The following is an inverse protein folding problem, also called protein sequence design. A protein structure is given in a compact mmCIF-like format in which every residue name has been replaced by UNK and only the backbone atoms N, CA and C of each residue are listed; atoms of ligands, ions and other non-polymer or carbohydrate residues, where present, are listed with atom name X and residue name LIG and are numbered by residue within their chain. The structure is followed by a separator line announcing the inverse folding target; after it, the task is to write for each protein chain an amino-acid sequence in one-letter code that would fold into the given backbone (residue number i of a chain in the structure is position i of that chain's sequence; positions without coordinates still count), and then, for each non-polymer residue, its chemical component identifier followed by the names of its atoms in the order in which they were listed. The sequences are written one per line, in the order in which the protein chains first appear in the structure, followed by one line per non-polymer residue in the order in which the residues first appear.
data_IF_784217126678
#
_entry.id   IF_784217126678
#
_cell.length_a   1.000
_cell.length_b   1.000
_cell.length_c   1.000
_cell.angle_alpha   90.00
_cell.angle_beta   90.00
_cell.angle_gamma   90.00
#
_symmetry.space_group_name_H-M   'P 1'
#
loop_
_entity.id
_entity.type
_entity.pdbx_description
1 polymer ?
#
# COMPACT_ATOMS: atom_id res chain seq x y z
N UNK A 1 28.76 21.59 -21.51
CA UNK A 1 28.06 21.50 -20.54
C UNK A 1 26.77 21.10 -20.17
N UNK A 2 26.23 19.96 -19.74
CA UNK A 2 25.04 19.43 -19.58
C UNK A 2 24.71 20.51 -18.11
N UNK A 3 23.19 21.61 -18.42
CA UNK A 3 22.63 22.17 -17.47
C UNK A 3 22.19 21.74 -16.35
N UNK A 4 22.56 21.86 -14.99
CA UNK A 4 22.13 21.33 -14.03
C UNK A 4 20.46 20.91 -14.09
N UNK A 5 20.06 22.02 -14.52
CA UNK A 5 18.12 21.99 -14.52
C UNK A 5 17.82 20.85 -15.29
N UNK A 6 18.46 20.45 -16.62
CA UNK A 6 18.24 19.52 -17.22
C UNK A 6 18.37 18.01 -16.95
N UNK A 7 19.63 17.99 -15.93
CA UNK A 7 19.72 16.89 -15.10
C UNK A 7 18.53 16.39 -14.46
N UNK A 8 18.26 17.61 -13.31
CA UNK A 8 16.76 17.15 -12.55
C UNK A 8 15.51 16.93 -13.13
N UNK A 9 15.45 17.46 -14.71
CA UNK A 9 14.66 17.43 -15.08
C UNK A 9 14.29 15.66 -15.73
N UNK A 10 15.89 15.12 -16.18
CA UNK A 10 15.95 13.92 -16.72
C UNK A 10 15.37 12.53 -15.40
N UNK A 11 16.09 13.00 -14.10
CA UNK A 11 16.03 12.07 -13.21
C UNK A 11 14.89 12.30 -12.89
N UNK A 12 13.82 13.47 -13.12
CA UNK A 12 11.95 13.01 -12.91
C UNK A 12 11.58 12.74 -13.51
N UNK A 13 12.16 12.89 -14.83
CA UNK A 13 11.15 11.99 -16.36
C UNK A 13 11.66 10.66 -15.75
N UNK A 14 12.53 9.85 -15.35
CA UNK A 14 13.27 8.53 -15.19
C UNK A 14 12.31 8.16 -14.20
N UNK A 15 12.88 9.14 -13.44
CA UNK A 15 11.52 8.49 -12.07
C UNK A 15 10.12 8.20 -12.39
N UNK A 16 9.24 9.26 -13.08
CA UNK A 16 8.01 8.99 -13.58
C UNK A 16 7.82 8.11 -14.50
N UNK A 17 8.84 7.67 -14.97
CA UNK A 17 8.83 6.80 -16.47
C UNK A 17 9.30 5.30 -15.85
N UNK A 18 9.50 5.49 -14.73
CA UNK A 18 9.70 3.96 -13.46
C UNK A 18 8.80 3.53 -13.22
N UNK A 19 7.66 4.49 -12.60
CA UNK A 19 6.52 4.84 -12.09
C UNK A 19 5.50 4.14 -12.44
N UNK A 20 5.35 4.44 -14.02
CA UNK A 20 4.37 4.13 -14.66
C UNK A 20 4.14 2.71 -15.16
N UNK A 21 5.71 2.01 -14.73
CA UNK A 21 5.68 0.39 -14.92
C UNK A 21 5.45 -0.53 -13.87
N UNK A 22 5.33 0.37 -12.90
CA UNK A 22 4.90 -0.34 -11.41
C UNK A 22 3.67 -0.89 -11.01
N UNK A 23 3.68 -1.96 -10.51
CA UNK A 23 2.58 -2.49 -9.86
C UNK A 23 2.26 -1.74 -8.58
N UNK A 24 0.72 -1.85 -8.78
CA UNK A 24 -0.21 -0.93 -7.77
C UNK A 24 -1.41 -1.84 -7.18
N UNK A 25 -1.11 -1.68 -5.70
CA UNK A 25 -2.07 -2.64 -5.23
C UNK A 25 -3.09 -1.46 -4.07
N UNK A 26 -4.30 -1.46 -4.38
CA UNK A 26 -5.25 -0.87 -3.82
C UNK A 26 -5.39 -1.65 -2.55
N UNK A 27 -5.23 -0.40 -1.10
CA UNK A 27 -5.90 -0.35 0.11
C UNK A 27 -6.73 0.22 0.47
N UNK A 28 -7.90 -0.39 1.12
CA UNK A 28 -8.81 0.70 1.87
C UNK A 28 -7.81 1.52 2.97
N UNK A 29 -8.43 2.86 3.10
CA UNK A 29 -8.14 3.82 4.13
C UNK A 29 -8.59 2.89 5.88
N UNK A 30 -8.17 3.14 6.74
CA UNK A 30 -6.64 3.84 7.10
C UNK A 30 -5.30 3.04 6.79
N UNK A 31 -5.36 1.57 6.14
CA UNK A 31 -4.21 0.91 6.08
C UNK A 31 -3.45 1.38 5.40
N UNK A 32 -4.05 2.10 4.15
CA UNK A 32 -2.92 2.34 2.70
C UNK A 32 -2.36 3.63 3.97
N UNK A 33 -2.79 4.18 4.23
CA UNK A 33 -1.63 5.60 5.15
C UNK A 33 -0.75 4.90 5.92
N UNK A 34 -1.29 3.94 7.03
CA UNK A 34 -0.12 3.12 7.86
C UNK A 34 0.32 2.34 7.19
N UNK A 35 0.45 2.05 6.26
CA UNK A 35 1.51 1.52 5.05
C UNK A 35 2.47 2.12 4.49
N UNK A 36 2.14 3.20 4.32
CA UNK A 36 2.30 4.49 3.00
C UNK A 36 3.03 5.52 4.43
N UNK A 37 3.15 5.52 5.98
CA UNK A 37 4.02 5.94 6.77
C UNK A 37 4.74 4.72 7.55
N UNK A 38 4.76 3.40 7.40
CA UNK A 38 5.60 2.72 7.48
C UNK A 38 5.55 1.98 9.16
N UNK A 39 4.22 2.08 9.61
CA UNK A 39 3.52 2.12 10.96
C UNK A 39 2.98 0.71 10.84
N UNK A 40 2.58 0.49 9.58
CA UNK A 40 2.08 -1.05 8.92
C UNK A 40 3.10 -1.52 8.10
N UNK A 41 3.41 -2.90 8.12
CA UNK A 41 4.88 -3.51 7.87
C UNK A 41 4.52 -5.07 7.00
N UNK A 42 3.15 -5.35 7.35
CA UNK A 42 2.49 -6.23 6.86
C UNK A 42 1.29 -6.14 6.69
N UNK A 43 1.07 -6.33 4.98
CA UNK A 43 -0.10 -6.17 4.66
C UNK A 43 -0.98 -7.58 4.58
N UNK A 44 -2.35 -7.68 5.15
CA UNK A 44 -2.94 -8.73 4.63
C UNK A 44 -3.90 -8.77 3.55
N UNK A 45 -4.06 -10.09 3.11
CA UNK A 45 -4.49 -10.66 2.15
C UNK A 45 -5.31 -11.69 1.98
N UNK A 46 -6.48 -12.45 1.46
CA UNK A 46 -7.08 -13.96 1.29
C UNK A 46 -6.20 -14.78 0.32
N UNK A 47 -5.60 -13.80 -0.60
CA UNK A 47 -5.02 -14.31 -1.33
C UNK A 47 -3.47 -14.41 -1.87
N UNK A 48 -2.52 -15.47 -2.77
CA UNK A 48 -1.15 -15.43 -2.18
C UNK A 48 -0.64 -14.93 -3.83
N UNK A 49 0.53 -14.54 -4.25
CA UNK A 49 1.08 -13.62 -4.70
C UNK A 49 2.63 -14.38 -4.94
N UNK A 50 3.10 -14.78 -6.06
CA UNK A 50 4.62 -14.60 -6.34
C UNK A 50 5.02 -13.61 -6.76
N UNK A 51 4.72 -12.63 -7.21
CA UNK A 51 5.68 -11.25 -7.10
C UNK A 51 6.29 -10.95 -5.95
N UNK A 52 7.53 -10.29 -5.92
CA UNK A 52 8.66 -9.75 -5.41
C UNK A 52 9.20 -8.21 -6.13
N UNK A 53 9.32 -6.95 -5.14
CA UNK A 53 9.58 -6.24 -5.98
C UNK A 53 9.30 -4.89 -5.23
N UNK A 54 9.42 -3.50 -6.03
CA UNK A 54 7.94 -2.62 -6.10
C UNK A 54 7.06 -2.28 -6.28
N UNK A 55 6.24 -1.98 -5.85
CA UNK A 55 4.87 -1.11 -5.96
C UNK A 55 4.64 -0.01 -5.83
N UNK A 56 3.57 0.29 -6.15
CA UNK A 56 2.57 1.60 -5.62
C UNK A 56 1.19 1.26 -4.25
N UNK A 57 1.18 2.35 -3.70
CA UNK A 57 -0.07 2.00 -2.91
C UNK A 57 -0.55 3.52 -3.29
N UNK A 58 -1.86 2.33 -3.78
CA UNK A 58 -3.34 3.63 -3.64
C UNK A 58 -3.95 3.07 -2.91
N UNK A 59 -4.67 4.36 -2.74
CA UNK A 59 -5.16 4.29 -1.44
C UNK A 59 -7.08 4.63 -2.02
N UNK A 60 -7.76 3.07 -1.64
CA UNK A 60 -8.83 3.45 -2.57
C UNK A 60 -10.04 4.10 -1.59
N UNK A 61 -11.00 4.68 -2.57
CA UNK A 61 -12.17 5.69 -1.52
C UNK A 61 -12.85 5.30 -0.61
N UNK A 62 -12.77 3.80 -0.47
CA UNK A 62 -13.63 2.63 0.75
C UNK A 62 -12.74 3.40 2.38
N UNK A 63 -13.39 2.98 3.01
CA UNK A 63 -12.53 3.20 4.39
C UNK A 63 -13.38 2.47 5.19
N UNK A 64 -12.66 1.82 6.27
CA UNK A 64 -13.10 0.67 6.99
C UNK A 64 -12.86 1.59 8.21
N UNK A 65 -14.06 2.48 8.43
CA UNK A 65 -14.39 3.63 9.65
C UNK A 65 -14.12 2.74 10.73
N UNK A 66 -14.61 1.69 11.11
CA UNK A 66 -14.21 0.99 12.30
C UNK A 66 -12.99 0.56 12.18
N UNK A 67 -12.26 0.55 11.43
CA UNK A 67 -10.84 0.61 11.81
C UNK A 67 -9.98 1.80 12.10
N UNK A 68 -10.32 3.14 11.25
CA UNK A 68 -10.34 4.33 12.19
C UNK A 68 -10.66 4.29 13.40
N UNK A 69 -11.73 4.52 14.10
CA UNK A 69 -12.15 4.17 15.31
C UNK A 69 -11.32 3.30 16.25
N UNK A 70 -11.15 2.13 16.10
CA UNK A 70 -10.33 1.40 17.20
C UNK A 70 -8.86 1.85 17.03
N UNK A 71 -8.09 2.60 16.02
CA UNK A 71 -6.88 2.84 16.08
C UNK A 71 -6.98 4.51 16.07
N UNK A 72 -7.86 5.40 16.59
CA UNK A 72 -7.96 6.68 16.99
C UNK A 72 -7.58 7.43 15.68
N UNK A 73 -7.60 6.90 14.49
CA UNK A 73 -7.56 8.11 13.16
C UNK A 73 -8.69 8.50 12.67
N UNK A 74 -8.17 10.07 12.26
CA UNK A 74 -9.91 10.54 11.55
C UNK A 74 -9.60 10.54 9.97
N UNK A 75 -10.51 9.54 9.81
CA UNK A 75 -10.67 9.32 8.50
C UNK A 75 -11.17 10.47 7.80
N UNK A 76 -11.22 12.04 7.89
CA UNK A 76 -11.04 13.17 7.05
C UNK A 76 -9.79 13.92 7.02
N UNK A 77 -8.80 13.20 7.47
CA UNK A 77 -7.69 13.62 7.01
C UNK A 77 -6.49 12.38 6.07
N UNK A 78 -7.71 11.30 5.82
CA UNK A 78 -6.95 10.51 4.60
C UNK A 78 -7.34 10.90 3.39
N UNK A 79 -6.33 10.88 2.46
CA UNK A 79 -6.13 10.81 1.29
C UNK A 79 -6.92 9.15 0.70
N UNK A 80 -7.70 9.89 -0.33
CA UNK A 80 -8.59 8.44 -1.03
C UNK A 80 -8.33 8.86 -2.38
N UNK A 81 -8.97 7.65 -2.72
CA UNK A 81 -8.41 7.67 -4.76
C UNK A 81 -7.77 8.09 -5.30
N UNK A 82 -6.58 7.73 -4.44
CA UNK A 82 -5.07 8.10 -5.04
C UNK A 82 -3.43 7.39 -5.07
N UNK A 83 -2.86 7.49 -5.29
CA UNK A 83 -1.45 6.84 -5.28
C UNK A 83 -0.90 7.62 -4.01
N UNK A 84 -0.75 7.25 -3.12
CA UNK A 84 0.03 8.01 -2.17
C UNK A 84 1.17 7.56 -1.50
N UNK A 85 1.86 6.58 -2.35
CA UNK A 85 3.52 6.02 -2.10
C UNK A 85 3.88 4.94 -3.08
N UNK A 86 4.71 4.31 -2.42
CA UNK A 86 5.62 3.20 -3.29
C UNK A 86 6.06 2.54 -1.59
N UNK A 87 6.33 0.87 -1.89
CA UNK A 87 6.63 0.28 -0.80
C UNK A 87 7.58 -0.83 -1.57
N UNK A 88 8.43 -2.10 -0.98
CA UNK A 88 8.99 -3.49 -1.66
C UNK A 88 8.34 -4.11 -1.07
N UNK A 89 7.72 -4.79 -1.81
CA UNK A 89 7.44 -6.26 -1.44
C UNK A 89 8.56 -7.12 -1.07
N UNK A 90 8.86 -7.46 -0.19
CA UNK A 90 9.91 -8.75 -0.24
C UNK A 90 9.78 -10.45 0.15
N UNK A 91 8.93 -9.97 1.29
CA UNK A 91 8.30 -11.69 1.45
C UNK A 91 7.16 -11.64 1.43
N UNK A 92 6.04 -13.39 1.60
CA UNK A 92 5.08 -13.20 1.41
C UNK A 92 5.04 -14.47 2.64
N UNK A 93 4.31 -14.68 4.04
CA UNK A 93 4.20 -15.58 4.67
C UNK A 93 2.42 -15.98 4.55
N UNK A 94 2.24 -17.08 5.14
CA UNK A 94 1.21 -17.71 5.37
C UNK A 94 0.44 -17.70 6.41
N UNK A 95 -0.24 -17.30 7.42
CA UNK A 95 -1.04 -17.27 8.46
C UNK A 95 -1.86 -18.62 8.53
N UNK A 96 -1.67 -19.85 9.25
CA UNK A 96 -1.98 -20.60 9.40
C UNK A 96 -3.05 -21.01 10.60
N UNK A 97 -2.71 -20.25 11.65
CA UNK A 97 -3.32 -20.64 12.75
C UNK A 97 -3.67 -19.05 13.25
N UNK A 98 -4.73 -18.81 13.83
CA UNK A 98 -4.83 -17.40 14.18
C UNK A 98 -4.26 -16.90 15.20
N UNK A 99 -3.41 -17.32 16.30
CA UNK A 99 -2.32 -17.27 16.79
C UNK A 99 -1.54 -16.08 16.59
N UNK A 100 -0.60 -16.95 15.51
CA UNK A 100 0.05 -16.14 14.65
C UNK A 100 0.09 -14.85 13.97
N UNK A 101 -1.21 -14.84 13.68
CA UNK A 101 -1.64 -13.68 12.88
C UNK A 101 -2.01 -12.74 14.29
N UNK A 102 -2.64 -13.15 15.46
CA UNK A 102 -2.44 -12.07 16.57
C UNK A 102 -1.41 -12.03 16.93
N UNK A 103 -0.38 -12.64 17.22
CA UNK A 103 1.07 -11.98 17.08
C UNK A 103 1.39 -11.00 16.77
N UNK A 104 1.12 -10.62 15.29
CA UNK A 104 1.52 -10.05 14.23
C UNK A 104 0.78 -9.17 14.52
N UNK A 105 -0.27 -8.84 15.27
CA UNK A 105 -1.17 -7.52 15.03
C UNK A 105 -0.77 -6.17 14.99
N UNK A 106 0.63 -5.62 15.61
CA UNK A 106 0.69 -4.49 15.66
C UNK A 106 1.88 -4.34 14.42
N UNK A 107 1.96 -5.10 13.55
CA UNK A 107 2.60 -5.31 12.44
C UNK A 107 1.46 -5.17 11.21
N UNK A 108 0.04 -5.85 11.17
CA UNK A 108 -0.71 -5.46 10.37
C UNK A 108 -2.21 -5.05 10.93
N UNK A 109 -2.31 -4.29 11.59
CA UNK A 109 -3.03 -3.19 12.43
C UNK A 109 -4.42 -3.97 11.88
N UNK A 110 -4.69 -5.09 11.80
CA UNK A 110 -5.94 -6.05 11.27
C UNK A 110 -6.80 -6.03 12.16
N UNK A 111 -8.33 -5.72 12.50
CA UNK A 111 -9.09 -5.44 13.56
C UNK A 111 -10.37 -6.04 13.11
N UNK A 112 -9.86 -7.68 12.13
CA UNK A 112 -10.49 -8.81 11.63
C UNK A 112 -10.79 -9.61 13.28
N UNK A 113 -12.45 -9.80 13.62
CA UNK A 113 -12.55 -10.69 14.33
C UNK A 113 -12.62 -12.31 13.78
N UNK A 114 -11.50 -12.69 14.06
CA UNK A 114 -10.97 -14.11 13.83
C UNK A 114 -11.62 -15.15 15.02
N UNK A 115 -12.38 -14.92 16.12
CA UNK A 115 -12.91 -15.80 16.65
C UNK A 115 -13.85 -16.71 15.72
N UNK A 116 -14.79 -15.52 15.12
CA UNK A 116 -15.65 -16.25 14.21
C UNK A 116 -15.44 -16.68 12.88
N UNK A 117 -13.98 -17.17 12.51
CA UNK A 117 -13.87 -17.55 11.41
C UNK A 117 -13.89 -18.75 11.84
N UNK A 118 -14.72 -19.70 10.60
CA UNK A 118 -14.12 -21.09 10.61
C UNK A 118 -13.18 -21.65 9.93
N UNK A 119 -12.90 -21.38 8.95
CA UNK A 119 -11.53 -21.25 7.89
C UNK A 119 -10.62 -20.44 8.13
N UNK A 120 -9.28 -20.45 8.86
CA UNK A 120 -9.19 -19.26 8.56
C UNK A 120 -7.44 -19.49 7.56
N UNK A 121 -7.31 -18.85 7.01
CA UNK A 121 -6.36 -18.47 5.79
C UNK A 121 -6.00 -17.40 5.46
N UNK A 122 -4.75 -16.33 5.96
CA UNK A 122 -3.97 -15.44 5.51
C UNK A 122 -3.07 -15.80 4.98
N UNK A 123 -2.81 -14.21 4.02
CA UNK A 123 -1.38 -13.80 3.45
C UNK A 123 -0.89 -12.59 4.28
N UNK A 124 0.03 -12.36 5.20
CA UNK A 124 1.16 -11.69 5.31
C UNK A 124 1.60 -11.15 4.01
N UNK A 125 1.74 -9.93 3.27
CA UNK A 125 3.13 -9.14 2.48
C UNK A 125 3.98 -8.72 3.31
N UNK A 126 4.86 -8.91 3.30
CA UNK A 126 6.22 -8.37 4.87
C UNK A 126 6.66 -6.70 3.54
N UNK A 127 6.50 -6.22 3.55
CA UNK A 127 7.21 -5.20 3.33
C UNK A 127 8.31 -3.96 3.90
N UNK A 128 9.10 -3.35 2.84
CA UNK A 128 10.29 -2.57 3.25
C UNK A 128 10.15 -1.20 2.34
N UNK A 129 11.75 -0.45 2.65
CA UNK A 129 11.54 0.38 2.02
C UNK A 129 10.66 1.66 1.45
N UNK A 130 9.44 2.09 2.30
CA UNK A 130 8.57 2.62 2.48
C UNK A 130 8.73 4.41 2.34
N UNK A 131 8.13 4.93 1.00
CA UNK A 131 8.06 6.04 0.90
C UNK A 131 6.91 6.75 0.73
N UNK A 132 6.29 7.62 1.68
CA UNK A 132 5.06 8.19 1.55
C UNK A 132 5.35 9.73 0.04
N UNK A 133 4.49 9.94 -0.47
CA UNK A 133 4.72 11.25 -1.40
C UNK A 133 4.20 12.28 -0.32
N UNK A 134 4.32 13.41 -0.86
CA UNK A 134 3.74 14.51 -0.66
C UNK A 134 2.71 14.71 -0.79
N UNK A 135 2.31 14.44 -2.25
CA UNK A 135 1.05 14.54 -2.73
C UNK A 135 0.05 13.48 -3.25
N UNK A 136 -0.95 13.03 -3.12
CA UNK A 136 -1.40 11.69 -3.51
C UNK A 136 -1.85 12.12 -5.03
N UNK A 137 -1.66 11.10 -5.73
CA UNK A 137 -1.80 11.04 -7.45
C UNK A 137 -3.41 10.21 -7.82
N UNK A 138 -4.11 11.12 -8.44
CA UNK A 138 -5.51 11.06 -8.32
C UNK A 138 -5.42 10.16 -9.14
N UNK A 139 -6.49 8.19 -9.00
CA UNK A 139 -6.09 7.41 -9.42
C UNK A 139 -7.45 6.33 -9.37
N UNK A 140 -7.64 5.51 -10.51
CA UNK A 140 -8.43 4.22 -10.19
C UNK A 140 -8.14 3.50 -9.67
N UNK A 141 -8.64 2.99 -8.64
CA UNK A 141 -8.18 1.33 -8.65
C UNK A 141 -8.49 0.06 -8.75
N UNK A 142 -7.93 -0.82 -8.92
CA UNK A 142 -7.91 -2.23 -9.41
C UNK A 142 -8.05 -3.52 -8.01
N UNK A 143 -8.80 -4.28 -8.15
CA UNK A 143 -8.54 -5.49 -7.24
C UNK A 143 -7.16 -6.14 -7.82
N UNK A 144 -6.84 -6.18 -6.86
CA UNK A 144 -5.62 -7.17 -6.93
C UNK A 144 -4.23 -6.58 -7.25
N UNK A 145 -3.10 -6.86 -7.82
CA UNK A 145 -1.89 -6.36 -8.13
C UNK A 145 -2.34 -5.64 -9.60
N UNK A 146 -2.03 -4.56 -10.01
CA UNK A 146 -2.47 -3.97 -11.25
C UNK A 146 -1.44 -2.72 -11.65
N UNK A 147 -0.79 -2.65 -13.04
CA UNK A 147 0.04 -2.06 -13.35
C UNK A 147 -0.91 -0.59 -13.86
N UNK A 148 -0.28 0.17 -13.17
CA UNK A 148 -0.36 1.69 -13.21
C UNK A 148 -0.45 2.00 -14.03
N UNK A 149 -1.64 2.52 -15.28
CA UNK A 149 -0.88 2.83 -16.62
C UNK A 149 -1.58 4.48 -17.13
N UNK A 150 -0.91 5.10 -17.45
CA UNK A 150 -2.06 6.76 -17.66
C UNK A 150 -1.47 7.75 -16.28
N UNK A 151 -0.26 7.40 -15.76
CA UNK A 151 -0.26 8.55 -14.45
C UNK A 151 -0.11 9.72 -15.17
N UNK A 152 -1.13 10.94 -14.70
CA UNK A 152 -1.42 11.96 -15.31
C UNK A 152 -0.10 12.42 -14.45
N UNK A 153 0.79 13.19 -15.15
CA UNK A 153 2.17 13.97 -14.36
C UNK A 153 1.28 15.00 -14.87
N UNK A 154 0.95 16.29 -13.42
CA UNK A 154 0.57 17.06 -13.29
C UNK A 154 1.96 17.79 -13.45
N UNK A 155 1.92 18.91 -14.38
CA UNK A 155 3.56 20.25 -14.32
C UNK A 155 3.45 20.79 -13.32
#
# INVERSE_FOLDING_TARGET
MINPENILLWFKYQWFYKLKYLKCLSLKQPYADLLATGRKTIEIRKWNTNFRGPFLIHASKNINKDACLTLGIDENNLVKGAIIGKAFLYKVIKYSTKEAFLDDRLKHFSIEDIKSINSFKRYGFLVKDVIKFKEGIPYLGKLGFFEATDLCIWD
#
